data_IF_456430583226
#
_entry.id   IF_456430583226
#
_cell.length_a   1.000
_cell.length_b   1.000
_cell.length_c   1.000
_cell.angle_alpha   90.00
_cell.angle_beta   90.00
_cell.angle_gamma   90.00
#
_symmetry.space_group_name_H-M   'P 1'
#
loop_
_entity.id
_entity.type
_entity.pdbx_description
1 polymer ?
#
# COMPACT_ATOMS: atom_id res chain seq x y z
N UNK A 1 14.91 -18.49 -5.47
CA UNK A 1 13.78 -19.81 -5.34
C UNK A 1 12.94 -19.45 -4.07
N UNK A 2 11.47 -19.17 -4.38
CA UNK A 2 10.27 -19.60 -3.14
C UNK A 2 11.14 -20.36 -2.01
N UNK A 3 11.19 -21.55 -2.55
CA UNK A 3 11.25 -22.92 -1.61
C UNK A 3 12.32 -22.41 -0.98
N UNK A 4 13.36 -21.60 -1.34
CA UNK A 4 14.62 -21.50 -0.36
C UNK A 4 14.22 -20.17 0.78
N UNK A 5 13.18 -19.30 0.69
CA UNK A 5 12.76 -18.38 1.36
C UNK A 5 12.89 -18.86 2.51
N UNK A 6 13.06 -18.13 3.37
CA UNK A 6 13.12 -18.79 5.52
C UNK A 6 11.04 -18.62 4.97
N UNK A 7 10.51 -18.97 5.75
CA UNK A 7 9.43 -18.87 6.67
C UNK A 7 8.72 -17.53 6.83
N UNK A 8 9.56 -16.90 8.02
CA UNK A 8 9.20 -15.55 8.20
C UNK A 8 9.32 -14.50 7.42
N UNK A 9 10.43 -14.45 5.76
CA UNK A 9 10.18 -13.96 4.56
C UNK A 9 9.48 -13.98 4.03
N UNK A 10 8.53 -15.44 3.88
CA UNK A 10 7.26 -15.64 3.37
C UNK A 10 6.40 -15.21 4.01
N UNK A 11 5.87 -15.43 5.17
CA UNK A 11 5.03 -14.49 5.93
C UNK A 11 5.01 -13.03 5.31
N UNK A 12 6.08 -12.84 5.69
CA UNK A 12 6.52 -11.42 4.86
C UNK A 12 5.87 -10.38 3.98
N UNK A 13 6.42 -11.69 2.65
CA UNK A 13 5.15 -11.22 1.55
C UNK A 13 4.12 -10.85 1.59
N UNK A 14 3.43 -12.02 2.14
CA UNK A 14 1.85 -11.47 2.46
C UNK A 14 1.45 -10.33 2.93
N UNK A 15 2.02 -10.49 4.37
CA UNK A 15 1.77 -9.01 4.85
C UNK A 15 1.78 -7.68 4.08
N UNK A 16 2.90 -7.64 3.13
CA UNK A 16 3.30 -6.69 2.29
C UNK A 16 2.22 -6.65 1.26
N UNK A 17 1.52 -7.37 0.68
CA UNK A 17 0.75 -8.07 0.28
C UNK A 17 -0.82 -6.83 0.53
N UNK A 18 -1.32 -7.73 1.67
CA UNK A 18 -2.37 -6.83 2.09
C UNK A 18 -2.37 -5.32 2.25
N UNK A 19 -1.06 -5.05 3.33
CA UNK A 19 -0.48 -4.15 3.23
C UNK A 19 -0.62 -2.90 2.67
N UNK A 20 -0.77 -3.57 1.26
CA UNK A 20 -0.64 -2.35 0.06
C UNK A 20 -1.99 -2.61 -0.26
N UNK A 21 -2.83 -3.80 -0.34
CA UNK A 21 -4.07 -3.52 -0.62
C UNK A 21 -5.01 -2.76 0.31
N UNK A 22 -4.54 -2.63 1.74
CA UNK A 22 -5.61 -1.69 2.45
C UNK A 22 -5.10 -0.57 2.12
N UNK A 23 -3.79 0.30 1.84
CA UNK A 23 -3.57 1.11 1.48
C UNK A 23 -4.31 2.08 0.22
N UNK A 24 -4.88 1.02 -0.70
CA UNK A 24 -5.33 1.26 -1.77
C UNK A 24 -6.71 1.46 -1.45
N UNK A 25 -7.30 0.43 -0.57
CA UNK A 25 -8.80 1.07 -0.35
C UNK A 25 -8.79 2.09 0.61
N UNK A 26 -7.90 2.57 1.39
CA UNK A 26 -8.12 3.35 2.11
C UNK A 26 -7.98 4.88 1.59
N UNK A 27 -7.12 4.97 0.14
CA UNK A 27 -7.36 5.93 -0.75
C UNK A 27 -8.63 5.82 -1.89
N UNK A 28 -9.20 5.10 -1.94
CA UNK A 28 -10.23 4.76 -2.91
C UNK A 28 -11.37 5.70 -1.55
N UNK A 29 -11.29 5.17 -0.19
CA UNK A 29 -12.52 5.48 1.01
C UNK A 29 -12.20 7.24 0.88
N UNK A 30 -11.36 7.44 0.83
CA UNK A 30 -10.91 8.91 1.08
C UNK A 30 -11.05 9.67 0.04
N UNK A 31 -10.97 9.40 -1.03
CA UNK A 31 -11.39 9.86 -2.52
C UNK A 31 -12.81 10.06 -2.70
N UNK A 32 -13.40 9.09 -2.37
CA UNK A 32 -15.11 8.76 -2.46
C UNK A 32 -15.44 9.80 -1.36
N UNK A 33 -14.63 10.08 -0.18
CA UNK A 33 -15.54 10.74 0.45
C UNK A 33 -14.76 12.28 0.47
N UNK A 34 -13.97 12.43 0.39
CA UNK A 34 -13.48 13.96 -0.37
C UNK A 34 -14.60 14.29 -1.72
N UNK A 35 -14.98 13.79 -2.38
CA UNK A 35 -15.96 14.08 -3.46
C UNK A 35 -17.58 14.42 -2.72
N UNK A 36 -17.60 13.34 -1.66
CA UNK A 36 -18.79 13.91 -0.98
C UNK A 36 -18.69 15.07 -0.54
N UNK A 37 -17.68 15.87 0.12
CA UNK A 37 -17.87 16.90 0.91
C UNK A 37 -18.29 18.20 0.31
N UNK A 38 -19.09 18.57 1.04
CA UNK A 38 -18.92 20.21 0.47
C UNK A 38 -17.96 21.53 1.45
N UNK A 39 -17.74 20.74 2.48
CA UNK A 39 -17.43 21.47 3.36
C UNK A 39 -15.38 21.54 2.61
N UNK A 40 -15.03 22.35 2.13
CA UNK A 40 -14.10 23.11 1.47
C UNK A 40 -12.61 22.46 2.64
N UNK A 41 -12.78 22.68 3.73
CA UNK A 41 -11.66 22.87 4.55
C UNK A 41 -11.91 20.94 4.83
N UNK A 42 -12.84 20.48 4.83
CA UNK A 42 -13.02 19.05 5.21
C UNK A 42 -12.55 18.34 4.21
N UNK A 43 -12.76 18.79 2.75
CA UNK A 43 -11.87 17.72 1.71
C UNK A 43 -10.95 18.13 1.75
N UNK A 44 -10.39 19.29 2.43
CA UNK A 44 -8.89 19.51 1.96
C UNK A 44 -8.01 18.44 3.06
N UNK A 45 -8.58 18.46 4.39
CA UNK A 45 -8.27 17.35 5.01
C UNK A 45 -8.22 16.07 4.51
N UNK A 46 -9.39 15.32 3.78
CA UNK A 46 -9.85 14.21 3.22
C UNK A 46 -8.41 13.83 2.05
N UNK A 47 -8.75 15.15 1.45
CA UNK A 47 -7.50 14.91 0.05
C UNK A 47 -5.90 14.81 0.38
N UNK A 48 -5.84 15.41 1.94
CA UNK A 48 -4.24 15.34 2.81
C UNK A 48 -4.32 13.84 3.25
N UNK A 49 -5.31 13.31 3.30
CA UNK A 49 -4.96 11.83 4.00
C UNK A 49 -4.86 10.96 3.10
N UNK A 50 -5.63 10.85 1.80
CA UNK A 50 -5.53 9.95 0.19
C UNK A 50 -4.24 10.43 -0.11
N UNK A 51 -3.76 11.62 0.16
CA UNK A 51 -2.22 11.78 -0.51
C UNK A 51 -1.17 10.63 0.42
N UNK A 52 -1.28 10.64 1.83
CA UNK A 52 0.05 10.48 2.77
C UNK A 52 -0.63 8.58 2.32
N UNK A 53 -1.78 8.06 2.30
CA UNK A 53 -2.09 6.86 1.96
C UNK A 53 -1.07 6.59 0.99
N UNK A 54 -1.14 7.29 -0.47
CA UNK A 54 -0.69 6.63 -2.00
C UNK A 54 1.24 6.89 -1.15
N UNK A 55 1.62 8.23 -0.44
CA UNK A 55 2.82 7.74 -0.33
C UNK A 55 3.44 6.47 0.58
N UNK A 56 2.28 5.88 1.25
CA UNK A 56 2.43 4.72 2.02
C UNK A 56 2.51 3.90 1.09
N UNK A 57 1.74 3.71 0.48
CA UNK A 57 1.58 2.44 -0.76
C UNK A 57 2.79 2.54 -1.73
N UNK A 58 3.59 3.33 -1.92
CA UNK A 58 4.39 3.60 -2.74
C UNK A 58 5.50 3.11 -2.01
N UNK A 59 5.64 2.87 -0.60
CA UNK A 59 6.96 2.96 0.51
C UNK A 59 6.91 1.60 0.25
N UNK A 60 6.09 1.22 0.68
CA UNK A 60 5.50 -0.54 0.57
C UNK A 60 5.91 -1.31 -0.72
N UNK A 61 5.53 -0.62 -2.11
CA UNK A 61 5.53 -1.64 -2.76
C UNK A 61 7.17 -1.14 -3.27
N UNK A 62 8.03 -0.44 -2.88
CA UNK A 62 9.47 -0.31 -3.20
C UNK A 62 10.01 -1.69 -2.06
N UNK A 63 9.55 -1.50 -0.89
CA UNK A 63 10.00 -2.83 -0.13
C UNK A 63 9.71 -4.02 -0.51
N UNK A 64 8.58 -4.15 -1.00
CA UNK A 64 8.17 -5.56 -1.41
C UNK A 64 8.92 -5.62 -2.67
N UNK A 65 9.20 -4.86 -3.55
CA UNK A 65 10.11 -4.98 -5.01
C UNK A 65 11.37 -5.72 -4.65
N UNK A 66 11.92 -4.90 -4.10
CA UNK A 66 13.34 -5.02 -3.35
C UNK A 66 13.05 -6.29 -2.88
N UNK A 67 12.03 -6.90 -2.04
CA UNK A 67 12.39 -8.52 -1.91
C UNK A 67 12.30 -9.55 -2.89
N UNK A 68 11.38 -8.84 -3.40
CA UNK A 68 10.94 -10.17 -4.71
C UNK A 68 12.57 -10.06 -5.36
N UNK A 69 13.23 -9.23 -5.61
CA UNK A 69 14.78 -9.30 -6.22
C UNK A 69 15.80 -9.82 -5.58
N UNK A 70 15.65 -9.97 -4.13
CA UNK A 70 16.85 -10.69 -3.64
C UNK A 70 16.36 -12.39 -3.34
N UNK A 71 15.19 -12.69 -3.63
CA UNK A 71 14.67 -14.06 -3.63
C UNK A 71 14.20 -14.04 -5.09
N UNK A 72 14.37 -13.35 -6.26
CA UNK A 72 13.99 -14.13 -7.12
C UNK A 72 12.74 -14.64 -7.47
N UNK A 73 11.68 -13.58 -6.86
CA UNK A 73 10.32 -13.80 -6.86
C UNK A 73 9.73 -12.65 -7.79
N UNK A 74 8.99 -12.61 -9.26
CA UNK A 74 8.02 -11.72 -9.38
C UNK A 74 7.16 -11.36 -8.92
N UNK A 75 7.51 -9.66 -9.22
CA UNK A 75 6.23 -9.08 -8.57
C UNK A 75 5.19 -8.95 -9.41
N UNK A 76 4.29 -8.78 -8.29
CA UNK A 76 2.74 -8.67 -9.24
C UNK A 76 2.04 -7.33 -9.19
#
# INVERSE_FOLDING_TARGET
MPEQMPEKTRQLFLIFRDAVQREREAQTTYKHAAGLCEDKELRGLLMGFYKDEVRHEEALVQQYNLLCERYGVQAE
#
